data_IF_838878177896
#
_entry.id   IF_838878177896
#
_cell.length_a   1.000
_cell.length_b   1.000
_cell.length_c   1.000
_cell.angle_alpha   90.00
_cell.angle_beta   90.00
_cell.angle_gamma   90.00
#
_symmetry.space_group_name_H-M   'P 1'
#
loop_
_entity.id
_entity.type
_entity.pdbx_description
1 polymer ?
#
# COMPACT_ATOMS: atom_id res chain seq x y z
N UNK A 1 7.27 -13.37 -7.60
CA UNK A 1 7.84 -12.14 -7.54
C UNK A 1 8.98 -11.98 -6.44
N UNK A 2 8.81 -12.19 -5.18
CA UNK A 2 9.97 -11.43 -4.25
C UNK A 2 11.17 -12.37 -4.11
N UNK A 3 11.16 -13.25 -5.10
CA UNK A 3 12.58 -14.03 -5.01
C UNK A 3 13.24 -13.35 -6.07
N UNK A 4 13.22 -12.25 -6.85
CA UNK A 4 13.96 -11.67 -8.04
C UNK A 4 14.38 -10.40 -7.14
N UNK A 5 15.74 -10.07 -7.03
CA UNK A 5 16.15 -9.21 -5.98
C UNK A 5 15.60 -7.80 -6.82
N UNK A 6 14.96 -7.80 -8.03
CA UNK A 6 14.68 -6.28 -8.45
C UNK A 6 13.20 -6.19 -7.71
N UNK A 7 12.45 -6.96 -7.48
CA UNK A 7 11.38 -6.88 -6.95
C UNK A 7 11.22 -5.83 -5.75
N UNK A 8 12.23 -5.60 -5.26
CA UNK A 8 12.49 -4.66 -3.74
C UNK A 8 12.95 -3.22 -4.20
N UNK A 9 13.83 -2.69 -5.12
CA UNK A 9 14.09 -1.96 -5.75
C UNK A 9 12.55 -1.24 -6.73
N UNK A 10 12.14 -2.14 -7.12
CA UNK A 10 10.83 -2.13 -7.86
C UNK A 10 9.81 -1.38 -6.87
N UNK A 11 9.25 -1.92 -6.04
CA UNK A 11 8.36 -1.83 -4.89
C UNK A 11 8.68 -0.77 -4.04
N UNK A 12 10.15 -0.32 -3.77
CA UNK A 12 10.60 1.07 -3.17
C UNK A 12 9.78 2.33 -4.28
N UNK A 13 10.33 2.28 -5.60
CA UNK A 13 9.53 3.12 -6.45
C UNK A 13 8.68 3.88 -6.48
N UNK A 14 7.83 2.24 -6.27
CA UNK A 14 5.88 2.43 -6.19
C UNK A 14 5.41 3.19 -4.90
N UNK A 15 6.49 2.66 -3.77
CA UNK A 15 5.91 3.62 -2.77
C UNK A 15 6.54 5.00 -2.86
N UNK A 16 7.70 5.46 -2.94
CA UNK A 16 7.81 6.65 -3.37
C UNK A 16 7.08 7.33 -4.25
N UNK A 17 6.48 7.09 -5.14
CA UNK A 17 4.88 7.54 -6.28
C UNK A 17 3.44 7.64 -4.92
N UNK A 18 3.32 6.71 -4.20
CA UNK A 18 2.37 6.85 -3.54
C UNK A 18 2.77 8.32 -2.39
N UNK A 19 3.79 8.09 -1.83
CA UNK A 19 4.41 9.08 -0.84
C UNK A 19 4.21 10.53 -1.40
N UNK A 20 4.71 10.60 -2.70
CA UNK A 20 4.58 11.82 -3.52
C UNK A 20 2.67 12.70 -3.83
N UNK A 21 2.16 11.01 -3.91
CA UNK A 21 0.53 11.80 -4.34
C UNK A 21 0.29 12.27 -2.99
N UNK A 22 0.32 11.40 -2.21
CA UNK A 22 -0.08 11.90 -1.03
C UNK A 22 0.18 13.51 -0.37
N UNK A 23 1.55 13.69 -0.58
CA UNK A 23 1.76 14.88 -0.15
C UNK A 23 1.33 15.81 -1.24
N UNK A 24 1.06 15.41 -2.24
CA UNK A 24 0.11 16.52 -3.15
C UNK A 24 -1.39 16.61 -2.84
N UNK A 25 -1.73 15.72 -2.14
CA UNK A 25 -3.39 15.80 -1.88
C UNK A 25 -3.35 17.62 -1.11
N UNK A 26 -5.16 17.68 -1.82
CA UNK A 26 -5.95 17.64 -2.51
C UNK A 26 -5.19 18.00 -3.77
N UNK A 27 -4.73 18.17 -4.60
CA UNK A 27 -4.17 18.74 -6.22
C UNK A 27 -4.29 17.41 -6.54
N UNK A 28 -3.50 16.00 -6.03
CA UNK A 28 -3.54 15.08 -6.81
C UNK A 28 -3.95 13.67 -6.15
N UNK A 29 -5.11 13.97 -5.48
CA UNK A 29 -5.58 12.72 -4.95
C UNK A 29 -6.52 11.64 -5.16
N UNK A 30 -5.76 10.71 -4.23
CA UNK A 30 -6.20 9.22 -4.12
C UNK A 30 -7.84 8.87 -4.34
N UNK A 31 -8.18 8.10 -4.56
CA UNK A 31 -9.27 7.25 -4.36
C UNK A 31 -9.36 6.33 -2.72
N UNK A 32 -9.32 7.07 -2.05
CA UNK A 32 -9.06 5.87 -0.77
C UNK A 32 -10.78 5.56 0.02
N UNK A 33 -12.13 5.36 -1.54
CA UNK A 33 -12.84 5.13 -0.86
C UNK A 33 -12.95 2.94 -0.61
N UNK A 34 -11.49 2.70 -0.73
CA UNK A 34 -11.27 1.37 -0.80
C UNK A 34 -12.38 0.35 -1.44
N UNK A 35 -12.64 0.97 -2.28
CA UNK A 35 -13.89 -0.11 -3.13
C UNK A 35 -12.45 -0.78 -4.14
N UNK A 36 -12.64 -1.95 -3.85
CA UNK A 36 -12.42 -2.77 -5.04
C UNK A 36 -13.50 -3.57 -6.18
N UNK A 37 -13.56 -3.05 -7.51
CA UNK A 37 -13.64 -3.66 -8.16
C UNK A 37 -13.24 -4.44 -9.16
N UNK A 38 -13.51 -5.85 -9.85
CA UNK A 38 -13.12 -6.32 -10.37
C UNK A 38 -12.11 -5.36 -11.80
N UNK A 39 -11.18 -5.79 -11.68
CA UNK A 39 -9.96 -5.17 -12.35
C UNK A 39 -9.52 -5.84 -13.65
N UNK A 40 -9.75 -6.05 -14.95
CA UNK A 40 -8.61 -6.97 -15.81
C UNK A 40 -6.98 -6.83 -15.55
N UNK A 41 -6.63 -7.21 -14.11
CA UNK A 41 -5.28 -7.02 -13.73
C UNK A 41 -4.85 -8.40 -13.54
N UNK A 42 -3.64 -8.64 -13.86
CA UNK A 42 -2.65 -9.86 -13.63
C UNK A 42 -3.11 -10.61 -12.16
N UNK A 43 -3.25 -9.78 -11.65
CA UNK A 43 -3.28 -10.09 -9.54
C UNK A 43 -4.83 -10.15 -9.44
N UNK A 44 -6.05 -9.69 -10.51
CA UNK A 44 -7.31 -10.14 -10.28
C UNK A 44 -7.84 -11.03 -11.19
N UNK A 45 -7.47 -12.46 -10.94
CA UNK A 45 -8.49 -13.76 -11.32
C UNK A 45 -9.46 -13.70 -11.41
N UNK A 46 -10.47 -12.85 -10.53
CA UNK A 46 -11.78 -13.25 -10.30
C UNK A 46 -11.84 -14.07 -9.82
N UNK A 47 -11.32 -15.39 -9.35
CA UNK A 47 -11.44 -15.99 -9.26
C UNK A 47 -10.65 -16.77 -7.72
N UNK A 48 -12.03 -17.33 -6.26
CA UNK A 48 -10.88 -17.88 -5.37
C UNK A 48 -10.99 -19.13 -4.93
N UNK A 49 -9.82 -19.98 -4.72
CA UNK A 49 -9.87 -21.56 -5.07
C UNK A 49 -9.59 -21.83 -3.58
N UNK A 50 -10.97 -22.80 -2.72
CA UNK A 50 -10.50 -23.70 -1.96
C UNK A 50 -9.96 -24.61 -1.63
N UNK A 51 -8.51 -24.43 -1.38
CA UNK A 51 -7.60 -25.53 -1.03
C UNK A 51 -7.92 -26.58 0.16
N UNK A 52 -9.02 -26.57 1.53
CA UNK A 52 -9.02 -26.87 2.36
C UNK A 52 -9.24 -28.06 2.57
N UNK A 53 -9.92 -28.63 1.02
CA UNK A 53 -10.25 -30.08 0.83
C UNK A 53 -9.42 -30.77 0.02
N UNK A 54 -8.13 -29.87 -0.38
CA UNK A 54 -7.26 -31.49 -1.10
C UNK A 54 -5.82 -31.54 -0.65
N UNK A 55 -5.68 -32.30 -0.04
CA UNK A 55 -4.86 -33.42 0.65
C UNK A 55 -3.62 -33.44 0.04
N UNK A 56 -2.74 -32.93 0.80
CA UNK A 56 -0.90 -33.45 0.53
C UNK A 56 -0.81 -34.87 -0.53
N UNK A 57 -0.82 -34.66 -1.89
CA UNK A 57 -0.16 -35.98 -2.30
C UNK A 57 -1.54 -36.50 -2.96
N UNK A 58 -2.38 -36.74 -3.13
CA UNK A 58 -4.05 -36.62 -4.21
C UNK A 58 -4.12 -35.64 -5.32
N UNK A 59 -3.49 -36.13 -6.08
CA UNK A 59 -4.27 -35.14 -7.64
C UNK A 59 -5.66 -34.72 -7.62
N UNK A 60 -6.10 -34.07 -6.94
CA UNK A 60 -7.62 -33.61 -6.43
C UNK A 60 -7.37 -31.86 -6.67
N UNK A 61 -8.20 -31.22 -8.05
CA UNK A 61 -7.74 -30.24 -8.18
C UNK A 61 -8.67 -29.05 -6.88
N UNK A 62 -8.25 -27.82 -6.24
CA UNK A 62 -9.59 -27.32 -5.06
C UNK A 62 -10.73 -27.12 -6.28
N UNK A 63 -11.82 -26.60 -5.28
CA UNK A 63 -13.05 -25.60 -6.13
C UNK A 63 -13.01 -24.31 -6.23
N UNK A 64 -13.27 -23.22 -6.94
CA UNK A 64 -12.93 -22.83 -7.19
C UNK A 64 -14.49 -21.68 -7.76
N UNK A 65 -14.07 -20.53 -6.64
CA UNK A 65 -15.29 -19.82 -6.60
C UNK A 65 -14.99 -18.08 -7.47
N UNK A 66 -16.34 -17.72 -8.25
CA UNK A 66 -15.83 -16.40 -8.52
C UNK A 66 -16.39 -15.44 -7.52
N UNK A 67 -15.19 -14.81 -6.77
CA UNK A 67 -15.18 -14.37 -5.69
C UNK A 67 -13.85 -13.26 -5.38
N UNK A 68 -13.89 -12.21 -4.48
CA UNK A 68 -13.15 -11.57 -4.12
C UNK A 68 -11.72 -12.24 -3.17
N UNK A 69 -10.68 -12.48 -3.40
CA UNK A 69 -9.69 -12.63 -2.24
C UNK A 69 -9.95 -12.00 -0.97
N UNK A 70 -9.69 -12.90 -0.36
CA UNK A 70 -9.78 -11.98 1.44
C UNK A 70 -7.92 -11.23 1.13
N UNK A 71 -8.14 -10.66 2.02
CA UNK A 71 -6.34 -9.44 1.58
C UNK A 71 -6.36 -8.30 0.95
N UNK A 72 -8.01 -8.08 0.31
CA UNK A 72 -7.74 -6.62 -0.41
C UNK A 72 -8.64 -5.38 0.18
N UNK A 73 -9.68 -5.80 1.09
CA UNK A 73 -10.22 -4.81 2.01
C UNK A 73 -9.31 -3.96 3.02
N UNK A 74 -10.43 -3.14 3.15
CA UNK A 74 -9.31 -2.33 4.40
C UNK A 74 -9.54 -2.51 5.86
N UNK A 75 -10.45 -3.32 6.23
CA UNK A 75 -10.15 -3.82 7.30
C UNK A 75 -9.27 -5.89 7.18
N UNK A 76 -9.12 -5.94 6.21
CA UNK A 76 -7.99 -7.13 6.07
C UNK A 76 -6.85 -7.03 6.77
N UNK A 77 -6.65 -7.77 7.60
CA UNK A 77 -5.28 -7.93 8.25
C UNK A 77 -4.04 -8.14 7.45
N UNK A 78 -2.90 -7.47 7.78
CA UNK A 78 -1.79 -7.40 6.91
C UNK A 78 -0.78 -8.51 7.46
N UNK A 79 0.03 -9.21 7.18
CA UNK A 79 0.90 -10.70 7.80
C UNK A 79 2.24 -9.76 8.68
N UNK A 80 2.37 -8.38 8.48
CA UNK A 80 3.43 -7.88 9.06
C UNK A 80 2.92 -6.93 10.35
N UNK A 81 3.68 -7.27 11.52
CA UNK A 81 3.06 -6.92 12.21
C UNK A 81 4.60 -6.01 13.39
N UNK A 82 4.23 -5.40 14.51
CA UNK A 82 5.27 -4.86 15.40
C UNK A 82 7.00 -4.06 15.15
N UNK A 83 5.92 -2.80 13.77
CA UNK A 83 7.03 -1.89 12.95
C UNK A 83 7.31 -0.74 14.60
N UNK A 84 7.04 -0.95 15.61
CA UNK A 84 6.89 0.23 16.34
C UNK A 84 7.50 -0.75 17.53
N UNK A 85 7.47 -2.31 17.73
CA UNK A 85 7.76 -3.22 19.11
C UNK A 85 7.05 -3.03 20.08
N UNK A 86 5.81 -2.59 19.84
CA UNK A 86 4.69 -2.12 20.94
C UNK A 86 3.32 -3.97 21.24
N UNK A 87 3.87 -4.38 19.93
CA UNK A 87 2.68 -5.70 19.69
C UNK A 87 1.44 -5.54 18.82
N UNK A 88 1.70 -4.47 18.16
CA UNK A 88 0.42 -4.11 17.09
C UNK A 88 0.36 -4.93 15.75
N UNK A 89 -0.84 -5.03 15.87
CA UNK A 89 -1.15 -5.37 14.43
C UNK A 89 -2.18 -4.53 13.49
N UNK A 90 -1.85 -4.50 11.71
CA UNK A 90 -2.61 -3.39 10.88
C UNK A 90 -3.98 -4.52 10.01
N UNK A 91 -4.53 -3.18 10.42
CA UNK A 91 -4.99 -3.91 8.79
C UNK A 91 -4.63 -3.07 7.88
N UNK A 92 -4.95 -3.71 6.28
CA UNK A 92 -5.09 -2.69 5.26
C UNK A 92 -4.76 -1.18 5.36
N UNK A 93 -5.95 -0.53 5.74
CA UNK A 93 -6.41 0.70 6.08
C UNK A 93 -5.16 1.30 7.21
N UNK A 94 -5.47 0.32 8.07
CA UNK A 94 -4.33 1.01 9.53
C UNK A 94 -2.80 1.06 9.04
N UNK A 95 -2.39 0.39 8.11
CA UNK A 95 -0.80 0.17 7.52
C UNK A 95 -0.92 1.24 6.59
N UNK A 96 -2.02 2.02 5.85
CA UNK A 96 -1.66 2.49 4.95
C UNK A 96 -1.59 4.20 5.47
N UNK A 97 -2.76 4.41 6.44
CA UNK A 97 -2.52 5.63 7.52
C UNK A 97 -1.01 5.61 8.29
N UNK A 98 -0.63 4.55 8.38
CA UNK A 98 1.18 4.60 9.41
C UNK A 98 1.74 4.58 7.93
N UNK A 99 2.02 4.88 6.67
CA UNK A 99 2.81 4.75 5.99
C UNK A 99 2.57 6.38 5.40
N UNK A 100 1.88 7.48 6.01
CA UNK A 100 1.82 8.40 5.36
C UNK A 100 2.88 9.37 5.71
N UNK A 101 3.64 9.99 5.01
CA UNK A 101 4.87 11.21 5.15
C UNK A 101 4.97 11.52 5.96
N UNK A 102 3.75 12.30 5.98
CA UNK A 102 4.23 13.21 8.11
C UNK A 102 3.84 12.43 9.13
N UNK A 103 3.96 11.06 9.04
CA UNK A 103 3.59 10.39 10.13
C UNK A 103 5.35 10.12 10.88
N UNK A 104 5.49 10.50 12.44
CA UNK A 104 6.58 11.07 12.66
C UNK A 104 6.84 9.48 13.58
N UNK A 105 5.96 8.61 13.38
CA UNK A 105 6.27 7.01 13.52
C UNK A 105 6.70 6.50 12.55
N UNK A 106 6.61 6.95 11.36
CA UNK A 106 7.56 6.15 10.19
C UNK A 106 8.91 6.57 10.35
N UNK A 107 9.50 5.91 10.03
CA UNK A 107 11.39 5.53 9.89
C UNK A 107 12.07 6.36 9.16
N UNK A 108 11.32 7.00 8.05
CA UNK A 108 11.58 7.14 6.42
C UNK A 108 11.26 7.92 5.85
N UNK A 109 11.24 8.89 5.27
CA UNK A 109 10.60 9.43 3.84
C UNK A 109 12.04 9.74 2.54
N UNK A 110 10.97 9.94 1.53
CA UNK A 110 12.06 9.71 0.40
C UNK A 110 13.12 11.69 0.60
N UNK A 111 14.06 11.74 0.25
CA UNK A 111 14.62 13.07 0.12
C UNK A 111 14.29 13.83 -1.05
N UNK A 112 13.92 13.14 -2.15
CA UNK A 112 13.05 13.96 -3.00
C UNK A 112 12.24 13.09 -4.03
N UNK A 113 11.37 13.44 -4.67
CA UNK A 113 10.57 13.25 -5.48
C UNK A 113 10.75 13.31 -7.11
N UNK A 114 11.95 13.86 -7.33
CA UNK A 114 12.40 14.25 -8.60
C UNK A 114 12.40 12.96 -9.71
N UNK A 115 11.81 12.82 -10.56
CA UNK A 115 12.19 12.14 -12.05
C UNK A 115 12.34 12.61 -13.23
N UNK A 116 13.71 12.34 -13.25
CA UNK A 116 14.48 12.96 -14.46
C UNK A 116 13.68 13.08 -15.84
N UNK A 117 13.03 11.28 -15.94
CA UNK A 117 12.68 11.23 -17.01
C UNK A 117 11.09 11.77 -17.27
N UNK A 118 10.29 12.62 -16.45
CA UNK A 118 9.40 12.77 -16.03
C UNK A 118 9.36 14.16 -16.37
N UNK A 119 10.67 14.78 -15.88
CA UNK A 119 10.99 15.98 -16.13
C UNK A 119 11.07 16.31 -17.58
N UNK A 120 12.23 15.33 -18.18
CA UNK A 120 12.25 15.52 -19.71
C UNK A 120 11.23 15.47 -20.75
N UNK A 121 9.82 14.95 -20.19
CA UNK A 121 8.66 15.02 -20.72
C UNK A 121 7.85 16.21 -20.32
N UNK A 122 7.91 17.32 -19.19
CA UNK A 122 7.67 18.18 -18.93
C UNK A 122 6.57 18.27 -17.55
N UNK A 123 6.89 16.88 -17.39
CA UNK A 123 5.75 16.62 -15.93
C UNK A 123 6.50 16.53 -14.50
N UNK A 124 6.44 17.88 -13.69
CA UNK A 124 7.22 18.21 -12.81
C UNK A 124 6.09 17.15 -11.46
N UNK A 125 7.36 17.04 -10.57
CA UNK A 125 6.97 15.90 -9.40
C UNK A 125 7.63 16.68 -8.17
N UNK A 126 8.18 17.64 -8.65
CA UNK A 126 8.66 18.63 -7.21
C UNK A 126 7.47 18.45 -5.66
N UNK A 127 7.61 18.18 -5.05
CA UNK A 127 6.97 18.70 -3.38
C UNK A 127 7.46 19.16 -2.85
N UNK A 128 7.40 20.93 -2.45
CA UNK A 128 8.00 21.27 -1.48
C UNK A 128 7.89 20.67 0.04
N UNK A 129 8.41 19.91 0.92
CA UNK A 129 8.15 19.19 1.77
C UNK A 129 8.73 20.09 2.75
N UNK A 130 7.88 20.67 3.62
CA UNK A 130 8.77 21.70 4.92
C UNK A 130 9.71 21.29 5.67
N UNK A 131 10.55 22.26 5.58
CA UNK A 131 12.32 21.60 6.29
C UNK A 131 11.67 21.82 7.86
N UNK A 132 10.40 21.62 8.01
CA UNK A 132 10.64 21.86 9.44
C UNK A 132 9.02 20.77 9.56
N UNK A 133 9.24 20.22 11.10
CA UNK A 133 8.01 19.39 11.59
C UNK A 133 7.04 20.11 12.18
N UNK A 134 6.32 20.21 11.24
CA UNK A 134 4.86 20.78 11.86
C UNK A 134 4.26 19.68 13.02
N UNK A 135 4.43 20.11 13.61
CA UNK A 135 3.86 19.41 14.88
C UNK A 135 2.60 19.66 14.98
N UNK A 136 1.98 18.80 13.79
CA UNK A 136 0.40 18.31 13.76
C UNK A 136 -0.51 18.25 14.90
N UNK A 137 -0.92 19.13 16.06
CA UNK A 137 -1.79 18.71 17.27
C UNK A 137 -2.52 17.44 16.89
N UNK A 138 -2.00 16.99 18.69
CA UNK A 138 -3.60 15.49 18.50
C UNK A 138 -4.36 15.65 17.90
N UNK A 139 -4.71 14.47 17.13
CA UNK A 139 -5.97 14.13 16.54
C UNK A 139 -7.01 14.82 17.04
N UNK A 140 -8.43 14.77 16.48
CA UNK A 140 -9.38 15.48 17.08
C UNK A 140 -10.41 14.16 17.19
N UNK A 141 -10.32 14.21 18.80
CA UNK A 141 -11.41 13.30 19.62
C UNK A 141 -12.60 12.97 18.46
N UNK A 142 -12.38 11.67 17.96
CA UNK A 142 -13.80 11.49 17.26
C UNK A 142 -14.55 10.59 18.36
N UNK A 143 -16.03 11.22 18.90
CA UNK A 143 -17.11 10.52 19.49
C UNK A 143 -17.62 9.83 18.44
#
# INVERSE_FOLDING_TARGET
APYDPTFWVLHTTAERLLQFRRLKSPEVALDETWGFDHMNAASDVGVVCDWSQVDAGVDTLPTCTAELCEGHGASDLIPFTNFLGKGETYTNHQFYDFMEPNNDELPYVYDSFEYEHCDAIGVSMDVTVPSTPVMMGPPPDRR
#
